data_IF_033136827393
#
_entry.id   IF_033136827393
#
_cell.length_a   1.000
_cell.length_b   1.000
_cell.length_c   1.000
_cell.angle_alpha   90.00
_cell.angle_beta   90.00
_cell.angle_gamma   90.00
#
_symmetry.space_group_name_H-M   'P 1'
#
loop_
_entity.id
_entity.type
_entity.pdbx_description
1 polymer ?
#
# COMPACT_ATOMS: atom_id res chain seq x y z
N UNK A 1 1.45 -13.34 9.96
CA UNK A 1 1.70 -13.58 8.92
C UNK A 1 3.03 -12.65 8.31
N UNK A 2 3.89 -13.83 7.41
CA UNK A 2 4.77 -12.69 6.33
C UNK A 2 4.25 -12.29 5.35
N UNK A 3 4.96 -10.80 5.09
CA UNK A 3 4.51 -10.33 3.79
C UNK A 3 5.64 -10.85 2.75
N UNK A 4 5.65 -11.17 1.68
CA UNK A 4 6.43 -10.98 0.50
C UNK A 4 6.37 -10.58 -0.39
N UNK A 5 7.31 -9.05 -0.95
CA UNK A 5 7.18 -8.50 -1.95
C UNK A 5 8.01 -8.88 -3.07
N UNK A 6 7.66 -9.46 -3.91
CA UNK A 6 7.61 -9.60 -5.57
C UNK A 6 7.93 -8.98 -6.40
N UNK A 7 8.92 -8.61 -7.24
CA UNK A 7 9.72 -7.87 -8.02
C UNK A 7 9.77 -8.81 -9.63
N UNK A 8 8.21 -8.18 -10.50
CA UNK A 8 8.55 -9.30 -11.47
C UNK A 8 9.68 -9.16 -12.53
N UNK A 9 9.73 -9.84 -13.59
CA UNK A 9 10.67 -9.77 -14.90
C UNK A 9 10.52 -8.73 -15.35
N UNK A 10 11.05 -7.71 -15.89
CA UNK A 10 10.22 -6.61 -16.63
C UNK A 10 10.57 -6.87 -17.63
N UNK A 11 11.15 -7.64 -18.34
CA UNK A 11 11.14 -8.30 -19.76
C UNK A 11 10.04 -9.37 -20.08
N UNK A 12 10.08 -10.11 -19.01
CA UNK A 12 9.36 -11.09 -19.65
C UNK A 12 7.63 -10.43 -19.60
N UNK A 13 7.12 -9.47 -18.62
CA UNK A 13 5.98 -9.04 -18.28
C UNK A 13 5.79 -8.32 -19.74
N UNK A 14 6.50 -7.52 -20.55
CA UNK A 14 6.97 -6.45 -21.21
C UNK A 14 6.48 -7.38 -22.39
N UNK A 15 7.24 -8.32 -22.64
CA UNK A 15 7.18 -9.36 -23.96
C UNK A 15 5.02 -9.64 -23.79
N UNK A 16 4.55 -9.97 -22.34
CA UNK A 16 3.25 -10.04 -22.57
C UNK A 16 2.16 -9.47 -22.58
N UNK A 17 2.97 -7.84 -23.15
CA UNK A 17 1.58 -7.20 -22.95
C UNK A 17 1.78 -6.31 -21.67
N UNK A 18 2.29 -5.88 -20.68
CA UNK A 18 1.99 -5.87 -19.17
C UNK A 18 2.83 -4.58 -19.12
N UNK A 19 3.46 -3.97 -20.51
CA UNK A 19 4.47 -2.85 -20.17
C UNK A 19 4.35 -2.01 -18.90
N UNK A 20 3.23 -1.26 -18.90
CA UNK A 20 2.81 -0.35 -18.16
C UNK A 20 3.04 -0.49 -16.57
N UNK A 21 3.01 -1.72 -16.32
CA UNK A 21 2.92 -2.25 -14.89
C UNK A 21 4.03 -3.23 -14.51
N UNK A 22 4.49 -3.42 -15.60
CA UNK A 22 6.34 -3.92 -15.73
C UNK A 22 7.09 -4.23 -14.53
N UNK A 23 7.21 -2.57 -14.70
CA UNK A 23 8.49 -1.94 -12.97
C UNK A 23 7.82 -2.05 -11.55
N UNK A 24 6.33 -2.27 -11.30
CA UNK A 24 5.48 -2.82 -10.18
C UNK A 24 5.62 -3.79 -9.44
N UNK A 25 6.14 -3.41 -7.89
CA UNK A 25 6.38 -4.56 -7.39
C UNK A 25 4.81 -5.32 -6.72
N UNK A 26 4.63 -6.55 -6.48
CA UNK A 26 3.55 -7.12 -6.17
C UNK A 26 3.90 -8.08 -4.73
N UNK A 27 2.59 -8.18 -4.16
CA UNK A 27 2.65 -8.85 -2.43
C UNK A 27 2.20 -10.15 -2.57
N UNK A 28 2.71 -10.64 -1.60
CA UNK A 28 2.34 -12.68 -1.32
C UNK A 28 2.32 -12.36 -0.07
N UNK A 29 0.97 -13.02 0.86
CA UNK A 29 1.33 -13.68 1.76
C UNK A 29 2.40 -14.95 2.32
N UNK A 30 2.77 -15.15 3.30
CA UNK A 30 3.44 -16.52 3.88
C UNK A 30 3.34 -17.74 3.17
N UNK A 31 2.58 -17.67 2.55
CA UNK A 31 2.24 -19.51 2.22
C UNK A 31 2.15 -18.73 0.13
N UNK A 32 2.63 -17.91 -0.11
CA UNK A 32 2.57 -17.37 -1.77
C UNK A 32 1.67 -17.01 -2.19
N UNK A 33 1.01 -16.56 -1.58
CA UNK A 33 -0.75 -16.62 -2.41
C UNK A 33 -0.63 -14.97 -2.53
N UNK A 34 -1.23 -14.91 -3.83
CA UNK A 34 -1.25 -13.06 -4.25
C UNK A 34 -2.29 -12.44 -3.77
N UNK A 35 -1.46 -11.39 -3.01
CA UNK A 35 -2.55 -10.35 -2.21
C UNK A 35 -2.66 -9.00 -3.45
N UNK A 36 -4.50 -9.59 -3.91
CA UNK A 36 -4.66 -8.80 -4.87
C UNK A 36 -5.53 -7.33 -4.46
N UNK A 37 -5.68 -7.31 -3.51
CA UNK A 37 -5.91 -5.35 -3.25
C UNK A 37 -4.83 -4.82 -2.78
N UNK A 38 -4.05 -5.21 -1.72
CA UNK A 38 -2.75 -4.59 -1.61
C UNK A 38 -1.83 -4.35 -2.83
N UNK A 39 -1.61 -5.53 -3.64
CA UNK A 39 -0.97 -5.50 -5.36
C UNK A 39 -1.38 -3.75 -5.74
N UNK A 40 -2.98 -3.60 -5.85
CA UNK A 40 -3.73 -2.84 -6.35
C UNK A 40 -3.22 -2.07 -6.49
N UNK A 41 -3.60 -1.36 -5.18
CA UNK A 41 -2.64 -0.26 -4.49
C UNK A 41 -1.51 0.16 -5.37
N UNK A 42 -0.11 -0.68 -5.66
CA UNK A 42 0.84 -0.08 -5.75
C UNK A 42 1.12 0.34 -7.11
N UNK A 43 -0.23 -0.68 -7.81
CA UNK A 43 -0.16 -0.37 -9.47
C UNK A 43 -0.70 1.00 -9.35
N UNK A 44 -2.49 1.23 -8.75
CA UNK A 44 -2.53 2.45 -8.90
C UNK A 44 -1.60 3.60 -8.93
N UNK A 45 -0.97 3.55 -7.57
CA UNK A 45 0.15 4.67 -7.21
C UNK A 45 1.33 4.41 -8.34
N UNK A 46 1.68 3.67 -9.13
CA UNK A 46 3.18 3.65 -10.31
C UNK A 46 2.39 3.84 -11.26
N UNK A 47 0.95 3.79 -11.75
CA UNK A 47 0.21 4.55 -12.91
C UNK A 47 -0.14 6.17 -12.70
N UNK A 48 0.50 6.63 -11.76
CA UNK A 48 -0.55 7.87 -11.13
C UNK A 48 -2.17 8.20 -10.75
N UNK A 49 -2.77 6.63 -11.45
CA UNK A 49 -3.89 6.84 -11.71
C UNK A 49 -4.87 7.39 -10.86
N UNK A 50 -4.85 7.45 -9.80
CA UNK A 50 -4.48 8.45 -8.01
C UNK A 50 -3.37 9.45 -7.80
N UNK A 51 -3.77 10.52 -7.78
CA UNK A 51 -3.00 11.77 -7.33
C UNK A 51 -3.88 12.36 -6.47
N UNK A 52 -3.38 12.44 -5.07
CA UNK A 52 -4.24 13.31 -4.37
C UNK A 52 -4.00 14.51 -4.94
N UNK A 53 -4.80 15.13 -5.05
CA UNK A 53 -5.47 16.77 -5.28
C UNK A 53 -5.02 17.49 -4.33
N UNK A 54 -3.74 18.18 -4.57
CA UNK A 54 -3.79 19.50 -4.42
C UNK A 54 -3.62 20.42 -5.82
N UNK A 55 -4.91 21.01 -5.95
CA UNK A 55 -5.59 22.14 -6.75
C UNK A 55 -4.05 23.28 -7.34
N UNK A 56 -3.54 23.11 -6.35
CA UNK A 56 -2.27 24.48 -6.67
C UNK A 56 -1.22 24.18 -5.67
N UNK A 57 -0.57 23.30 -5.95
CA UNK A 57 0.81 22.72 -5.72
C UNK A 57 1.67 22.66 -7.13
N UNK A 58 2.74 23.07 -7.42
CA UNK A 58 3.59 21.92 -8.32
C UNK A 58 4.56 20.94 -7.85
N UNK A 59 3.69 20.05 -7.44
CA UNK A 59 4.19 18.83 -6.73
C UNK A 59 4.30 17.72 -8.22
N UNK A 60 5.71 17.58 -8.70
CA UNK A 60 5.70 17.16 -9.63
C UNK A 60 4.99 15.97 -10.31
N UNK A 61 4.22 15.81 -11.17
CA UNK A 61 3.43 14.58 -11.69
C UNK A 61 4.50 13.44 -12.21
N UNK A 62 5.03 13.41 -11.25
CA UNK A 62 6.93 12.19 -11.75
C UNK A 62 5.96 10.88 -10.94
N UNK A 63 6.50 9.61 -12.07
CA UNK A 63 5.63 8.41 -11.73
C UNK A 63 6.86 8.10 -10.78
N UNK A 64 6.64 7.26 -9.80
CA UNK A 64 7.32 6.90 -8.71
C UNK A 64 8.71 6.32 -9.25
N UNK A 65 9.69 6.44 -8.49
CA UNK A 65 11.13 5.57 -8.68
C UNK A 65 10.93 4.26 -8.22
N UNK A 66 11.26 3.27 -9.26
CA UNK A 66 11.67 1.76 -8.32
C UNK A 66 11.54 1.91 -6.39
N UNK A 67 12.53 2.55 -5.94
CA UNK A 67 12.91 3.09 -4.37
C UNK A 67 11.66 3.68 -4.26
N UNK A 68 11.29 4.59 -4.79
CA UNK A 68 9.43 4.76 -4.14
C UNK A 68 8.63 3.65 -3.71
N UNK A 69 8.66 2.54 -5.11
CA UNK A 69 7.53 1.61 -5.06
C UNK A 69 8.22 0.58 -3.90
N UNK A 70 9.49 0.36 -3.73
CA UNK A 70 10.07 -0.55 -2.77
C UNK A 70 9.50 -0.22 -1.22
N UNK A 71 9.77 1.75 -1.06
CA UNK A 71 9.38 1.86 0.36
C UNK A 71 7.75 2.13 0.10
N UNK A 72 6.88 2.02 -0.81
CA UNK A 72 5.61 1.73 -0.59
C UNK A 72 5.03 0.27 -0.57
N UNK A 73 6.00 -0.35 -0.91
CA UNK A 73 5.35 -1.95 -0.66
C UNK A 73 5.73 -2.69 0.90
N UNK A 74 7.23 -2.22 1.38
CA UNK A 74 7.56 -2.37 2.66
C UNK A 74 6.56 -1.45 3.53
N UNK A 75 6.44 -0.48 3.54
CA UNK A 75 5.50 0.29 4.50
C UNK A 75 4.13 -0.73 4.65
N UNK A 76 3.10 -0.98 3.72
CA UNK A 76 2.14 -1.64 3.42
C UNK A 76 2.20 -3.18 3.53
N UNK A 77 3.32 -3.66 3.57
CA UNK A 77 3.75 -5.21 3.85
C UNK A 77 3.89 -4.93 5.98
N UNK A 78 4.40 -4.24 6.14
CA UNK A 78 4.63 -3.65 7.29
C UNK A 78 3.37 -3.47 8.25
N UNK A 79 2.28 -2.70 8.17
CA UNK A 79 1.16 -2.45 8.22
C UNK A 79 0.26 -3.35 8.12
N UNK A 80 -0.26 -4.35 7.25
CA UNK A 80 -0.42 -5.60 6.89
C UNK A 80 0.02 -6.76 8.03
N UNK A 81 0.43 -6.74 7.94
CA UNK A 81 1.50 -7.81 9.24
C UNK A 81 1.25 -7.44 10.46
N UNK A 82 0.92 -6.22 11.08
CA UNK A 82 0.73 -5.53 12.12
C UNK A 82 -0.90 -5.99 12.52
N UNK A 83 -1.64 -5.29 11.54
CA UNK A 83 -3.22 -6.17 11.20
C UNK A 83 -3.81 -7.70 11.66
N UNK A 84 -2.51 -8.41 10.91
CA UNK A 84 -2.59 -9.44 10.90
C UNK A 84 -2.47 -10.16 12.85
N UNK A 85 -1.20 -9.73 13.31
CA UNK A 85 -0.71 -9.79 14.40
C UNK A 85 -1.73 -9.34 15.61
N UNK A 86 -2.22 -8.14 15.34
CA UNK A 86 -3.58 -7.53 16.39
C UNK A 86 -5.15 -7.97 16.23
N UNK A 87 -5.06 -8.71 14.85
CA UNK A 87 -6.50 -9.47 14.70
C UNK A 87 -7.07 -8.18 14.08
N UNK A 88 -6.35 -6.93 13.74
CA UNK A 88 -7.36 -5.89 13.09
C UNK A 88 -7.52 -6.12 11.71
N UNK A 89 -9.52 -5.87 11.38
CA UNK A 89 -9.66 -6.40 10.27
C UNK A 89 -9.01 -4.51 9.48
N UNK A 90 -7.94 -4.65 8.53
CA UNK A 90 -7.24 -3.96 7.57
C UNK A 90 -8.39 -3.17 6.86
N UNK A 91 -8.94 -3.79 6.35
CA UNK A 91 -9.81 -2.90 5.78
C UNK A 91 -11.15 -1.94 5.91
N UNK A 92 -11.37 -1.97 7.22
CA UNK A 92 -12.15 -1.36 8.54
C UNK A 92 -11.49 -0.95 9.11
N UNK A 93 -9.99 -0.69 9.28
CA UNK A 93 -9.34 -0.09 10.34
C UNK A 93 -8.82 0.97 10.47
N UNK A 94 -9.72 1.83 11.19
CA UNK A 94 -9.79 4.33 11.02
C UNK A 94 -8.18 3.99 11.65
N UNK A 95 -8.14 5.44 10.89
CA UNK A 95 -6.86 6.26 10.88
C UNK A 95 -6.66 6.45 12.68
N UNK A 96 -8.04 7.14 12.93
CA UNK A 96 -7.14 7.67 14.55
C UNK A 96 -7.00 6.19 15.50
N UNK A 97 -7.73 5.12 15.52
CA UNK A 97 -8.06 4.27 16.53
C UNK A 97 -7.04 3.31 16.13
N UNK A 98 -7.30 2.62 15.14
CA UNK A 98 -5.62 1.69 14.47
C UNK A 98 -4.43 2.11 13.89
N UNK A 99 -4.65 3.50 13.24
CA UNK A 99 -3.22 3.75 12.64
C UNK A 99 -2.10 4.83 13.40
N UNK A 100 -2.88 5.78 14.48
CA UNK A 100 -2.45 6.45 14.76
C UNK A 100 -2.31 5.84 16.42
N UNK A 101 -3.33 5.69 16.61
CA UNK A 101 -3.69 4.55 18.49
C UNK A 101 -2.91 3.79 18.62
N UNK A 102 -2.81 2.59 17.13
CA UNK A 102 -1.96 1.36 17.15
C UNK A 102 -0.88 1.32 16.66
N UNK A 103 -0.67 1.20 15.22
CA UNK A 103 0.06 0.91 14.69
C UNK A 103 1.54 2.19 14.89
N UNK A 104 1.35 3.54 14.69
CA UNK A 104 2.04 4.45 15.18
C UNK A 104 2.39 4.61 16.44
N UNK A 105 2.30 4.34 17.15
CA UNK A 105 2.75 4.29 18.80
C UNK A 105 3.10 2.77 18.63
N UNK A 106 2.84 1.81 18.58
CA UNK A 106 3.39 0.93 18.85
C UNK A 106 5.18 0.75 17.88
N UNK A 107 4.94 1.09 17.06
CA UNK A 107 6.67 1.62 16.24
C UNK A 107 7.58 2.58 16.57
N UNK A 108 6.46 3.77 17.47
CA UNK A 108 7.44 4.61 18.30
C UNK A 108 7.89 4.30 19.63
N UNK A 109 7.01 3.33 20.05
CA UNK A 109 7.48 2.33 21.48
C UNK A 109 8.63 1.20 21.06
N UNK A 110 8.72 0.88 19.94
CA UNK A 110 9.36 -0.66 19.66
C UNK A 110 9.10 -1.76 20.17
N UNK A 111 7.72 -1.59 19.97
CA UNK A 111 6.50 -2.66 20.52
C UNK A 111 6.45 -3.97 19.43
N UNK A 112 6.63 -2.95 18.27
CA UNK A 112 6.16 -3.79 17.16
C UNK A 112 7.36 -4.04 16.26
N UNK A 113 8.45 -3.32 16.78
CA UNK A 113 9.80 -3.79 15.87
C UNK A 113 10.49 -5.14 16.21
N UNK A 114 10.81 -5.59 15.28
CA UNK A 114 11.54 -6.76 15.09
C UNK A 114 12.34 -6.93 16.01
N UNK A 115 13.53 -5.85 15.99
CA UNK A 115 14.43 -5.53 17.24
C UNK A 115 14.01 -5.05 18.31
N UNK A 116 12.59 -5.18 18.70
CA UNK A 116 12.30 -4.27 20.26
C UNK A 116 12.62 -2.67 20.15
N UNK A 117 13.40 -2.35 19.09
CA UNK A 117 13.63 -0.95 19.54
C UNK A 117 12.60 0.17 18.76
N UNK A 118 12.55 0.95 18.93
CA UNK A 118 11.95 2.45 18.47
C UNK A 118 12.25 2.52 17.01
N UNK A 119 11.62 2.63 16.17
CA UNK A 119 11.90 3.50 14.71
C UNK A 119 12.19 4.57 15.05
N UNK A 120 12.31 6.01 13.73
CA UNK A 120 12.81 7.24 14.13
C UNK A 120 11.58 7.81 13.75
N UNK A 121 11.17 9.00 14.58
CA UNK A 121 9.83 9.46 14.17
C UNK A 121 9.50 9.79 12.82
N UNK A 122 10.77 9.80 11.73
CA UNK A 122 10.73 10.38 10.34
C UNK A 122 10.14 9.05 9.77
N UNK A 123 11.15 7.89 9.99
CA UNK A 123 10.40 6.37 9.56
C UNK A 123 9.35 6.29 10.03
N UNK A 124 8.35 6.14 11.49
CA UNK A 124 7.56 5.73 11.35
C UNK A 124 6.00 6.94 10.81
N UNK A 125 6.18 8.38 10.53
CA UNK A 125 5.32 9.41 9.87
C UNK A 125 5.38 8.91 8.34
N UNK A 126 6.79 8.44 8.10
CA UNK A 126 6.27 8.24 6.48
C UNK A 126 5.60 6.60 6.09
N UNK A 127 5.88 5.68 7.19
CA UNK A 127 4.68 4.76 7.02
C UNK A 127 3.36 4.87 7.27
N UNK A 128 3.03 5.86 8.29
CA UNK A 128 1.94 6.23 8.96
C UNK A 128 1.34 7.15 7.47
N UNK A 129 2.19 7.66 6.72
CA UNK A 129 1.30 8.79 5.28
C UNK A 129 1.07 8.26 4.41
N UNK A 130 2.03 6.53 4.38
CA UNK A 130 1.71 5.96 3.29
C UNK A 130 0.63 5.18 3.38
N UNK A 131 0.77 4.62 4.52
CA UNK A 131 -0.81 3.52 5.20
C UNK A 131 -1.94 4.63 5.33
N UNK A 132 -2.08 6.02 5.19
CA UNK A 132 -3.56 6.65 5.46
C UNK A 132 -3.87 6.65 4.16
N UNK A 133 -2.91 6.78 3.43
CA UNK A 133 -2.97 6.44 1.85
C UNK A 133 -3.75 5.17 0.81
N UNK A 134 -3.43 4.34 1.53
CA UNK A 134 -4.17 3.08 1.01
C UNK A 134 -5.71 3.19 1.31
N UNK A 135 -6.00 3.53 2.79
CA UNK A 135 -7.24 3.93 3.26
C UNK A 135 -8.44 4.69 1.68
N UNK A 136 -8.36 5.75 1.46
CA UNK A 136 -9.41 6.03 0.24
C UNK A 136 -9.65 5.13 -0.24
N UNK A 137 -8.46 4.37 -1.35
CA UNK A 137 -9.06 3.02 -2.22
C UNK A 137 -10.11 2.41 -1.48
N UNK A 138 -10.35 2.10 -0.23
CA UNK A 138 -11.27 1.16 -0.08
C UNK A 138 -12.20 1.50 0.21
N UNK A 139 -12.60 2.95 0.41
CA UNK A 139 -14.09 3.77 0.02
C UNK A 139 -14.54 3.84 -0.62
N UNK A 140 -13.74 3.85 -1.69
CA UNK A 140 -14.09 4.12 -3.37
C UNK A 140 -14.33 2.03 -4.21
N UNK A 141 -15.69 1.10 -3.79
CA UNK A 141 -16.20 0.75 -4.74
C UNK A 141 -16.12 1.15 -6.05
N UNK A 142 -15.34 0.29 -7.21
CA UNK A 142 -15.56 1.10 -8.38
C UNK A 142 -16.90 1.17 -8.36
N UNK A 143 -17.28 2.70 -8.74
CA UNK A 143 -18.86 2.65 -9.58
C UNK A 143 -18.46 2.00 -10.67
N UNK A 144 -19.15 1.12 -11.32
CA UNK A 144 -19.07 0.32 -12.56
C UNK A 144 -20.04 0.91 -12.98
N UNK A 145 -20.33 1.56 -14.40
CA UNK A 145 -22.07 1.73 -14.66
C UNK A 145 -22.17 0.14 -15.31
N UNK A 146 -22.47 -0.68 -14.77
CA UNK A 146 -22.60 -2.06 -15.78
C UNK A 146 -24.61 -1.96 -15.82
N UNK A 147 -24.56 -1.61 -16.74
CA UNK A 147 -25.57 -1.49 -17.52
C UNK A 147 -27.27 -2.09 -16.85
N UNK A 148 -27.80 -1.35 -17.53
CA UNK A 148 -29.89 -2.26 -18.16
C UNK A 148 -30.84 -2.78 -17.13
N UNK A 149 -31.77 -1.71 -17.30
CA UNK A 149 -33.15 -2.21 -17.27
C UNK A 149 -33.98 -0.98 -16.37
N UNK A 150 -35.14 -1.08 -17.62
CA UNK A 150 -36.45 -0.92 -17.46
C UNK A 150 -37.02 -0.03 -16.37
N UNK A 151 -38.08 0.84 -17.14
CA UNK A 151 -38.56 1.88 -16.73
C UNK A 151 -39.39 2.82 -17.74
#
# INVERSE_FOLDING_TARGET
MSINIFWPDEEDLQSRGFERVAHVPCLFDGEWKYLREPSTYLIERALLDWTPGTKNNLGTNKMPTKQSLQTYAESLSNFLEWAELRGVEWRTATYTDHLLGGYQKEMTQGSWSSSGRPLAPSTVDSHAILTHRFHPILTHPCSSPSGSGCG
#
